data_IF_571974572733
#
_entry.id   IF_571974572733
#
_cell.length_a   1.000
_cell.length_b   1.000
_cell.length_c   1.000
_cell.angle_alpha   90.00
_cell.angle_beta   90.00
_cell.angle_gamma   90.00
#
_symmetry.space_group_name_H-M   'P 1'
#
loop_
_entity.id
_entity.type
_entity.pdbx_description
1 polymer ?
#
# COMPACT_ATOMS: atom_id res chain seq x y z
N UNK A 1 63.81 -29.51 15.67
CA UNK A 1 62.52 -29.43 15.72
C UNK A 1 61.81 -28.40 15.30
N UNK A 2 60.59 -28.91 14.46
CA UNK A 2 59.96 -28.32 13.92
C UNK A 2 58.81 -26.74 14.08
N UNK A 3 58.88 -25.70 14.84
CA UNK A 3 58.37 -25.36 15.17
C UNK A 3 57.00 -24.83 14.51
N UNK A 4 55.52 -25.56 15.02
CA UNK A 4 54.28 -25.38 14.17
C UNK A 4 53.58 -23.82 14.34
N UNK A 5 53.82 -23.08 13.49
CA UNK A 5 52.66 -22.35 13.56
C UNK A 5 51.28 -22.31 13.64
N UNK A 6 50.34 -21.89 14.65
CA UNK A 6 49.35 -22.19 14.70
C UNK A 6 48.31 -21.04 14.08
N UNK A 7 48.17 -21.26 12.42
CA UNK A 7 47.03 -20.22 12.10
C UNK A 7 45.59 -20.35 12.61
N UNK A 8 45.26 -19.48 13.55
CA UNK A 8 43.78 -19.22 13.76
C UNK A 8 43.22 -18.43 12.57
N UNK A 9 42.31 -19.49 11.82
CA UNK A 9 41.90 -18.79 11.10
C UNK A 9 40.26 -18.40 11.83
N UNK A 10 40.24 -16.60 12.01
CA UNK A 10 39.35 -16.24 12.16
C UNK A 10 38.17 -15.76 11.31
N UNK A 11 37.57 -16.90 10.84
CA UNK A 11 36.20 -16.61 10.18
C UNK A 11 35.00 -15.98 10.74
N UNK A 12 35.33 -14.50 10.22
CA UNK A 12 34.27 -13.82 10.74
C UNK A 12 33.49 -13.75 9.28
N UNK A 13 32.00 -14.82 10.12
CA UNK A 13 30.98 -14.27 9.63
C UNK A 13 30.13 -13.27 9.98
N UNK A 14 30.25 -12.45 8.29
CA UNK A 14 30.06 -11.27 7.94
C UNK A 14 28.45 -11.80 7.58
N UNK A 15 27.62 -11.58 8.70
CA UNK A 15 26.00 -11.61 8.72
C UNK A 15 25.80 -10.25 8.24
N UNK A 16 26.02 -10.02 6.81
CA UNK A 16 25.33 -9.06 6.24
C UNK A 16 23.86 -9.14 6.70
N UNK A 17 23.11 -7.83 7.28
CA UNK A 17 21.33 -7.90 7.37
C UNK A 17 21.53 -7.70 5.77
N UNK A 18 20.93 -8.74 5.49
CA UNK A 18 20.48 -9.00 4.20
C UNK A 18 19.27 -7.32 4.09
N UNK A 19 19.46 -6.68 3.63
CA UNK A 19 18.79 -5.34 3.21
C UNK A 19 18.02 -5.91 2.38
N UNK A 20 16.36 -6.55 3.25
CA UNK A 20 15.25 -6.09 3.10
C UNK A 20 14.88 -4.94 2.67
N UNK A 21 15.47 -4.25 2.00
CA UNK A 21 14.80 -2.77 1.33
C UNK A 21 14.20 -3.06 0.20
N UNK A 22 12.88 -3.99 0.42
CA UNK A 22 11.66 -4.31 -0.79
C UNK A 22 12.16 -2.76 -1.06
N UNK A 23 12.21 -1.97 -2.11
CA UNK A 23 11.57 -0.71 -2.62
C UNK A 23 10.42 -0.90 -2.28
N UNK A 24 9.90 -0.24 -1.20
CA UNK A 24 8.15 -0.19 -1.24
C UNK A 24 8.12 1.26 -2.08
N UNK A 25 6.73 1.03 -2.72
CA UNK A 25 6.66 1.57 -3.53
C UNK A 25 6.00 3.21 -3.53
N UNK A 26 6.51 4.07 -3.76
CA UNK A 26 5.56 5.65 -3.55
C UNK A 26 3.85 5.76 -4.24
N UNK A 27 3.17 6.25 -3.58
CA UNK A 27 2.10 7.20 -4.12
C UNK A 27 1.32 6.80 -5.43
N UNK A 28 2.33 7.87 -5.92
CA UNK A 28 2.54 7.71 -7.75
C UNK A 28 2.87 6.52 -8.41
N UNK A 29 3.92 5.28 -7.74
CA UNK A 29 4.45 3.79 -8.29
C UNK A 29 2.94 2.98 -8.22
N UNK A 30 2.36 3.43 -6.80
CA UNK A 30 0.72 2.57 -7.31
C UNK A 30 -0.48 2.87 -7.61
N UNK A 31 -0.25 3.56 -8.19
CA UNK A 31 -1.49 4.31 -9.02
C UNK A 31 -1.69 3.37 -10.24
N UNK A 32 -1.43 2.79 -10.81
CA UNK A 32 -1.54 1.56 -11.72
C UNK A 32 -2.07 0.45 -10.97
N UNK A 33 -1.56 0.17 -9.75
CA UNK A 33 -2.31 -1.08 -8.61
C UNK A 33 -3.73 -0.25 -8.57
N UNK A 34 -3.83 0.95 -7.93
CA UNK A 34 -4.95 1.39 -7.87
C UNK A 34 -6.21 1.21 -9.09
N UNK A 35 -5.47 1.60 -9.91
CA UNK A 35 -6.69 1.36 -11.02
C UNK A 35 -6.96 0.26 -11.47
N UNK A 36 -5.96 -0.36 -11.38
CA UNK A 36 -6.25 -2.29 -11.87
C UNK A 36 -6.77 -2.98 -10.60
N UNK A 37 -6.69 -2.58 -9.47
CA UNK A 37 -8.27 -3.51 -8.44
C UNK A 37 -9.08 -2.54 -8.61
N UNK A 38 -9.16 -1.24 -8.98
CA UNK A 38 -10.38 -0.67 -8.64
C UNK A 38 -11.57 -1.20 -9.53
N UNK A 39 -10.80 -1.31 -11.02
CA UNK A 39 -11.67 -2.02 -12.26
C UNK A 39 -11.79 -3.78 -11.73
N UNK A 40 -11.64 -4.05 -11.34
CA UNK A 40 -11.34 -5.89 -10.53
C UNK A 40 -12.61 -5.87 -9.60
N UNK A 41 -13.09 -4.63 -8.50
CA UNK A 41 -13.26 -4.67 -7.77
C UNK A 41 -14.56 -4.03 -7.82
N UNK A 42 -14.63 -2.48 -8.12
CA UNK A 42 -16.35 -2.14 -8.52
C UNK A 42 -16.70 -2.02 -9.75
N UNK A 43 -17.64 -2.18 -10.13
CA UNK A 43 -18.44 -1.94 -10.93
C UNK A 43 -18.37 -0.57 -11.87
N UNK A 44 -18.15 0.33 -11.07
CA UNK A 44 -18.53 1.74 -11.59
C UNK A 44 -16.95 2.23 -11.93
N UNK A 45 -16.36 3.14 -12.49
CA UNK A 45 -15.23 3.66 -12.75
C UNK A 45 -15.24 4.99 -12.04
N UNK A 46 -14.07 5.35 -11.72
CA UNK A 46 -13.53 6.76 -11.30
C UNK A 46 -12.85 7.53 -12.00
N UNK A 47 -13.36 8.45 -11.90
CA UNK A 47 -13.05 9.30 -13.14
C UNK A 47 -11.67 9.97 -12.99
N UNK A 48 -11.19 10.31 -11.87
CA UNK A 48 -9.28 11.31 -11.68
C UNK A 48 -9.49 10.83 -10.19
N UNK A 49 -7.87 10.57 -9.99
CA UNK A 49 -7.30 10.77 -8.03
C UNK A 49 -7.04 12.05 -8.52
N UNK A 50 -8.00 13.06 -7.06
CA UNK A 50 -7.96 14.42 -7.03
C UNK A 50 -6.69 14.87 -6.08
N UNK A 51 -6.35 13.92 -5.01
CA UNK A 51 -4.92 14.29 -4.29
C UNK A 51 -4.57 12.37 -3.98
N UNK A 52 -2.82 12.72 -3.71
CA UNK A 52 -2.67 11.89 -3.49
C UNK A 52 -2.03 11.77 -2.11
N UNK A 53 -1.80 11.25 -1.11
CA UNK A 53 -1.42 11.14 0.44
C UNK A 53 -2.35 12.03 0.81
N UNK A 54 -3.69 11.61 1.27
CA UNK A 54 -4.56 12.51 1.59
C UNK A 54 -4.03 13.08 3.28
N UNK A 55 -3.15 12.76 4.30
CA UNK A 55 -2.26 12.70 5.14
C UNK A 55 -1.60 13.80 5.14
N UNK A 56 -0.57 13.50 3.80
CA UNK A 56 0.92 14.29 4.40
C UNK A 56 2.11 13.95 4.61
N UNK A 57 1.41 12.65 5.25
CA UNK A 57 2.39 11.73 6.10
C UNK A 57 3.14 10.75 5.10
N UNK A 58 2.96 10.38 3.86
CA UNK A 58 3.33 9.67 3.20
C UNK A 58 2.69 7.84 3.29
N UNK A 59 3.17 7.21 3.15
CA UNK A 59 2.95 5.25 3.26
C UNK A 59 2.90 5.31 4.56
N UNK A 60 1.15 4.72 5.09
CA UNK A 60 1.23 4.05 6.29
C UNK A 60 1.85 2.56 6.37
N UNK A 61 2.85 2.23 7.29
CA UNK A 61 3.10 1.08 7.15
C UNK A 61 2.51 0.73 8.64
N UNK A 62 1.49 -0.13 8.23
CA UNK A 62 0.86 -1.32 9.72
C UNK A 62 0.68 -3.22 9.47
N UNK A 63 1.14 -3.21 10.89
CA UNK A 63 2.04 -4.84 11.08
C UNK A 63 -0.02 -5.28 11.51
N UNK A 64 0.14 -6.20 10.75
CA UNK A 64 -1.36 -6.98 11.03
C UNK A 64 -0.86 -7.99 12.00
N UNK A 65 -0.11 -9.34 11.72
CA UNK A 65 0.42 -9.70 12.42
C UNK A 65 2.18 -9.33 12.68
N UNK A 66 3.37 -10.57 13.42
CA UNK A 66 4.26 -10.15 13.39
C UNK A 66 5.04 -10.59 12.08
N UNK A 67 4.21 -11.37 11.21
CA UNK A 67 4.76 -11.96 10.04
C UNK A 67 4.31 -11.17 8.50
N UNK A 68 3.23 -10.31 9.44
CA UNK A 68 2.70 -9.77 8.50
C UNK A 68 2.26 -8.37 8.54
N UNK A 69 3.00 -7.62 7.41
CA UNK A 69 2.97 -6.29 7.09
C UNK A 69 2.13 -5.46 6.08
N UNK A 70 1.50 -4.45 6.29
CA UNK A 70 0.71 -3.97 5.10
C UNK A 70 1.18 -2.83 5.01
N UNK A 71 1.01 -2.41 3.99
CA UNK A 71 0.76 -0.44 3.37
C UNK A 71 -0.32 -0.26 2.87
N UNK A 72 -0.56 1.13 3.44
CA UNK A 72 -1.80 1.79 2.92
C UNK A 72 -1.35 3.06 2.37
N UNK A 73 -2.01 2.94 1.39
CA UNK A 73 -1.76 4.25 0.09
C UNK A 73 -3.05 5.00 0.49
N UNK A 74 -3.04 6.33 0.69
CA UNK A 74 -4.75 7.20 1.29
C UNK A 74 -4.47 7.67 -0.50
N UNK A 75 -5.56 7.96 -0.80
CA UNK A 75 -5.99 8.66 -2.47
C UNK A 75 -7.57 9.56 -2.13
N UNK A 76 -7.61 10.77 -2.68
CA UNK A 76 -9.32 10.79 -3.23
C UNK A 76 -9.44 10.60 -4.17
N UNK A 77 -10.30 10.15 -4.52
CA UNK A 77 -10.96 10.43 -5.88
C UNK A 77 -12.28 11.05 -5.74
N UNK A 78 -12.52 11.55 -7.34
CA UNK A 78 -13.75 11.63 -7.53
C UNK A 78 -14.17 10.92 -7.84
N UNK A 79 -15.79 10.17 -7.44
CA UNK A 79 -16.88 9.22 -8.44
C UNK A 79 -18.20 10.50 -8.60
N UNK A 80 -18.09 9.63 -10.27
CA UNK A 80 -18.96 10.45 -10.53
C UNK A 80 -20.81 9.90 -10.28
N UNK A 81 -21.57 10.79 -10.75
CA UNK A 81 -22.76 10.00 -10.18
C UNK A 81 -22.89 9.40 -12.01
N UNK A 82 -24.05 8.06 -11.73
CA UNK A 82 -24.02 7.33 -12.73
C UNK A 82 -25.45 7.44 -13.13
N UNK A 83 -25.73 7.87 -14.32
CA UNK A 83 -27.74 7.48 -14.79
C UNK A 83 -27.74 6.10 -14.32
N UNK A 84 -28.85 5.97 -13.82
CA UNK A 84 -29.99 4.50 -13.31
C UNK A 84 -30.09 3.39 -15.28
N UNK A 85 -30.49 4.58 -16.37
CA UNK A 85 -31.56 4.06 -16.99
C UNK A 85 -30.87 3.39 -18.25
N UNK A 86 -29.55 3.15 -18.14
CA UNK A 86 -28.72 2.62 -19.67
C UNK A 86 -28.04 1.51 -18.84
N UNK A 87 -27.68 0.32 -20.22
CA UNK A 87 -27.03 -0.24 -20.20
C UNK A 87 -25.79 -0.24 -19.70
N UNK A 88 -25.34 0.63 -20.38
CA UNK A 88 -23.58 1.14 -19.75
C UNK A 88 -23.68 2.33 -18.63
N UNK A 89 -22.84 2.44 -17.92
CA UNK A 89 -22.94 3.65 -17.12
C UNK A 89 -22.12 4.81 -17.46
N UNK A 90 -22.99 6.04 -17.72
CA UNK A 90 -23.05 7.46 -18.13
C UNK A 90 -23.15 8.57 -17.04
N UNK A 91 -22.02 8.85 -17.34
CA UNK A 91 -21.94 9.72 -15.97
C UNK A 91 -22.86 11.25 -16.00
N UNK A 92 -23.10 11.91 -15.21
CA UNK A 92 -23.88 13.28 -14.90
C UNK A 92 -23.00 14.23 -14.84
N UNK A 93 -22.79 14.88 -16.02
CA UNK A 93 -21.96 16.09 -15.71
C UNK A 93 -22.21 16.67 -14.66
N UNK A 94 -20.75 17.18 -13.86
CA UNK A 94 -20.72 17.85 -12.44
C UNK A 94 -21.69 17.22 -11.37
N UNK A 95 -22.18 16.32 -11.45
CA UNK A 95 -22.52 15.65 -10.35
C UNK A 95 -21.69 14.84 -10.05
N UNK A 96 -21.33 14.38 -8.66
CA UNK A 96 -20.51 13.12 -7.86
C UNK A 96 -19.78 13.39 -6.56
N UNK A 97 -19.25 12.10 -6.08
CA UNK A 97 -18.69 12.96 -4.79
C UNK A 97 -16.83 12.60 -4.69
N UNK A 98 -16.58 13.48 -4.04
CA UNK A 98 -15.11 12.90 -3.45
C UNK A 98 -15.58 11.79 -2.39
N UNK A 99 -14.09 11.01 -2.53
CA UNK A 99 -13.93 9.60 -1.88
C UNK A 99 -12.84 9.23 -1.30
N UNK A 100 -12.92 9.13 -0.21
CA UNK A 100 -11.38 8.41 0.34
C UNK A 100 -11.23 7.04 -0.15
N UNK A 101 -10.17 6.80 -0.35
CA UNK A 101 -10.06 5.20 -0.72
C UNK A 101 -8.85 5.10 -0.14
N UNK A 102 -8.21 3.36 0.98
CA UNK A 102 -7.36 2.98 0.70
C UNK A 102 -7.06 2.39 -0.18
N UNK A 103 -5.79 2.04 -0.63
CA UNK A 103 -4.88 1.14 -1.38
C UNK A 103 -4.41 0.46 -0.26
N UNK A 104 -4.58 -0.75 0.44
CA UNK A 104 -3.90 -2.13 1.04
C UNK A 104 -3.05 -2.69 -0.01
N UNK A 105 -1.96 -2.80 0.26
CA UNK A 105 -0.51 -4.15 -0.20
C UNK A 105 -0.33 -4.63 0.73
N UNK A 106 -0.50 -6.46 1.07
CA UNK A 106 0.14 -7.31 1.88
C UNK A 106 0.79 -7.84 0.88
N UNK A 107 1.98 -7.55 1.06
CA UNK A 107 2.82 -8.56 -0.22
C UNK A 107 3.29 -10.00 -0.02
N UNK A 108 3.03 -10.32 1.71
CA UNK A 108 3.29 -11.48 1.95
C UNK A 108 2.08 -12.30 1.88
N UNK A 109 0.75 -11.28 1.21
CA UNK A 109 -0.59 -12.00 1.09
C UNK A 109 0.04 -13.48 0.04
N UNK A 110 -1.00 -14.95 -0.28
CA UNK A 110 -0.65 -15.80 -1.01
C UNK A 110 -1.20 -15.43 -2.45
N UNK A 111 -2.81 -14.96 -2.52
CA UNK A 111 -3.01 -15.14 -3.70
C UNK A 111 -3.49 -13.12 -3.77
N UNK A 112 -3.99 -12.70 -3.26
CA UNK A 112 -4.43 -11.04 -3.62
C UNK A 112 -3.72 -10.31 -2.82
N UNK A 113 -2.61 -9.36 -2.90
CA UNK A 113 -2.12 -8.67 -2.02
C UNK A 113 -2.39 -7.17 -2.57
N UNK A 114 -3.55 -7.23 -2.81
CA UNK A 114 -3.56 -5.53 -3.15
C UNK A 114 -5.56 -5.69 -2.94
N UNK A 115 -6.19 -4.83 -2.33
CA UNK A 115 -7.52 -4.33 -1.96
C UNK A 115 -8.17 -2.85 -1.66
N UNK A 116 -8.76 -2.57 -2.11
CA UNK A 116 -9.28 -0.98 -1.59
C UNK A 116 -10.48 -1.20 -0.71
N UNK A 117 -10.41 -0.06 -0.06
CA UNK A 117 -11.10 0.02 0.98
C UNK A 117 -11.90 1.70 1.52
N UNK A 118 -13.44 1.53 1.33
CA UNK A 118 -13.84 3.19 1.64
C UNK A 118 -13.77 4.07 2.85
N UNK A 119 -12.40 3.24 3.91
CA UNK A 119 -13.01 3.43 5.52
C UNK A 119 -12.29 4.78 5.67
N UNK A 120 -12.57 5.20 6.82
CA UNK A 120 -11.52 6.83 7.64
C UNK A 120 -10.74 5.63 8.61
N UNK A 121 -9.30 5.98 8.58
CA UNK A 121 -8.56 5.74 9.17
C UNK A 121 -8.56 6.43 10.61
N UNK A 122 -8.73 5.72 11.28
CA UNK A 122 -8.42 5.98 13.17
C UNK A 122 -7.04 5.85 13.75
N UNK A 123 -6.64 6.65 13.39
CA UNK A 123 -4.90 6.59 13.86
C UNK A 123 -5.25 5.80 15.82
N UNK A 124 -5.96 6.98 15.80
CA UNK A 124 -6.04 6.38 17.69
C UNK A 124 -6.52 4.89 18.35
N UNK A 125 -7.61 4.78 17.32
CA UNK A 125 -7.85 3.61 17.89
C UNK A 125 -7.00 2.42 16.96
N UNK A 126 -6.48 2.46 16.35
CA UNK A 126 -5.23 1.21 15.59
C UNK A 126 -3.94 1.51 16.14
N UNK A 127 -3.54 2.66 16.93
CA UNK A 127 -1.75 3.24 17.57
C UNK A 127 -0.77 1.85 17.82
N UNK A 128 -1.63 0.84 18.29
CA UNK A 128 -0.50 -0.48 18.70
C UNK A 128 -0.36 -0.98 17.11
N UNK A 129 -1.05 -0.90 16.35
CA UNK A 129 -0.94 -1.87 15.01
C UNK A 129 0.13 -0.89 14.03
N UNK A 130 0.07 0.36 14.14
CA UNK A 130 0.71 1.20 13.83
C UNK A 130 2.57 1.50 13.64
N UNK A 131 2.93 0.75 12.53
CA UNK A 131 4.52 1.02 12.94
C UNK A 131 5.34 2.60 12.60
N UNK A 132 4.87 2.90 11.65
CA UNK A 132 5.84 4.05 10.99
C UNK A 132 4.87 4.64 9.79
N UNK A 133 5.34 5.92 9.59
CA UNK A 133 4.80 6.40 7.91
C UNK A 133 5.94 6.35 7.16
N UNK A 134 6.11 6.37 6.15
CA UNK A 134 7.31 6.32 5.31
C UNK A 134 6.52 7.49 3.85
N UNK A 135 7.91 7.90 3.95
CA UNK A 135 7.51 8.91 2.45
C UNK A 135 8.41 8.67 1.03
#
# INVERSE_FOLDING_TARGET
MKTKKLIVSLGIFFILPSAVYSNIPTHAGMEKNFKEVWGKWFPVPYTKILKKDLTGKGVLVYKKTPERIVYIYTYLVFLPLYTENEEAPKEIPGKGREIRAKLIYEPAHPTEKYSIEFTEFDEQYNSKSVVRWIR
#
